data_IF_918890235535
#
_entry.id   IF_918890235535
#
_cell.length_a   1.000
_cell.length_b   1.000
_cell.length_c   1.000
_cell.angle_alpha   90.00
_cell.angle_beta   90.00
_cell.angle_gamma   90.00
#
_symmetry.space_group_name_H-M   'P 1'
#
loop_
_entity.id
_entity.type
_entity.pdbx_description
1 polymer ?
#
# COMPACT_ATOMS: atom_id res chain seq x y z
N UNK A 1 8.90 -30.12 36.42
CA UNK A 1 9.33 -31.15 35.87
C UNK A 1 8.50 -31.13 34.44
N UNK A 2 9.31 -31.09 33.18
CA UNK A 2 9.71 -31.60 31.86
C UNK A 2 8.01 -32.71 31.60
N UNK A 3 7.66 -32.65 30.59
CA UNK A 3 8.60 -33.10 29.19
C UNK A 3 7.52 -33.02 27.91
N UNK A 4 8.11 -32.69 26.51
CA UNK A 4 9.07 -32.87 25.68
C UNK A 4 8.75 -32.89 24.59
N UNK A 5 9.30 -31.82 23.52
CA UNK A 5 10.27 -32.45 23.12
C UNK A 5 9.23 -33.29 21.73
N UNK A 6 9.93 -32.94 19.95
CA UNK A 6 9.68 -34.51 19.46
C UNK A 6 9.31 -33.41 17.93
N UNK A 7 10.02 -32.94 17.07
CA UNK A 7 11.09 -33.29 15.58
C UNK A 7 10.25 -33.07 14.80
N UNK A 8 10.72 -32.96 13.55
CA UNK A 8 10.62 -31.57 12.37
C UNK A 8 10.93 -33.18 11.21
N UNK A 9 10.62 -33.00 9.97
CA UNK A 9 10.79 -33.86 8.81
C UNK A 9 9.93 -34.41 7.96
N UNK A 10 9.73 -33.94 6.29
CA UNK A 10 9.99 -33.76 5.73
C UNK A 10 9.02 -34.19 4.10
N UNK A 11 10.09 -33.19 3.02
CA UNK A 11 9.79 -33.40 1.67
C UNK A 11 8.26 -32.65 0.97
N UNK A 12 8.73 -31.86 0.08
CA UNK A 12 9.86 -31.87 -0.99
C UNK A 12 9.64 -30.83 -1.60
N UNK A 13 10.47 -29.78 -2.44
CA UNK A 13 10.74 -28.97 -3.19
C UNK A 13 9.99 -29.28 -4.51
N UNK A 14 9.94 -27.44 -4.72
CA UNK A 14 9.77 -27.36 -5.91
C UNK A 14 10.70 -25.85 -5.86
N UNK A 15 11.74 -25.90 -6.66
CA UNK A 15 12.35 -25.85 -7.58
C UNK A 15 12.33 -24.82 -8.32
N UNK A 16 13.35 -23.71 -8.01
CA UNK A 16 13.88 -22.45 -8.84
C UNK A 16 13.21 -21.73 -9.28
N UNK A 17 13.53 -20.33 -8.74
CA UNK A 17 13.91 -19.19 -9.53
C UNK A 17 14.70 -17.84 -8.54
N UNK A 18 15.47 -17.91 -9.27
CA UNK A 18 16.55 -16.55 -8.40
C UNK A 18 16.34 -15.22 -8.54
N UNK A 19 16.47 -14.40 -7.53
CA UNK A 19 16.17 -13.04 -7.52
C UNK A 19 15.14 -12.64 -8.54
N UNK A 20 14.22 -12.65 -7.32
CA UNK A 20 13.46 -11.18 -7.64
C UNK A 20 13.72 -10.32 -7.19
N UNK A 21 14.93 -9.69 -7.29
CA UNK A 21 14.65 -8.21 -7.38
C UNK A 21 13.78 -7.72 -7.87
N UNK A 22 12.33 -7.29 -7.18
CA UNK A 22 11.78 -6.25 -7.55
C UNK A 22 12.15 -5.10 -7.64
N UNK A 23 12.81 -5.08 -9.17
CA UNK A 23 12.96 -3.74 -9.27
C UNK A 23 11.56 -3.53 -9.45
N UNK A 24 10.45 -2.65 -8.33
CA UNK A 24 9.01 -1.94 -8.36
C UNK A 24 9.86 -1.31 -9.43
N UNK A 25 9.07 -1.30 -10.23
CA UNK A 25 9.27 -0.45 -11.33
C UNK A 25 9.10 1.14 -11.27
N UNK A 26 9.78 2.00 -11.44
CA UNK A 26 8.96 3.33 -10.94
C UNK A 26 7.55 3.65 -11.17
N UNK A 27 7.07 2.92 -12.14
CA UNK A 27 5.60 2.76 -12.87
C UNK A 27 4.63 1.76 -11.65
N UNK A 28 5.50 0.75 -11.57
CA UNK A 28 4.03 -0.33 -10.68
C UNK A 28 3.84 0.62 -9.62
N UNK A 29 5.42 1.18 -8.65
CA UNK A 29 5.18 1.94 -7.39
C UNK A 29 4.28 3.24 -7.47
N UNK A 30 4.19 3.76 -8.60
CA UNK A 30 3.20 5.19 -9.18
C UNK A 30 1.83 4.86 -9.10
N UNK A 31 1.52 3.09 -9.77
CA UNK A 31 -0.06 2.14 -10.32
C UNK A 31 -0.32 2.22 -8.68
N UNK A 32 0.27 1.34 -8.07
CA UNK A 32 0.12 1.36 -6.45
C UNK A 32 -0.30 2.43 -5.85
N UNK A 33 0.50 3.92 -5.66
CA UNK A 33 0.07 5.19 -4.64
C UNK A 33 -0.80 5.60 -5.25
N UNK A 34 -1.21 5.41 -6.36
CA UNK A 34 -2.18 6.23 -7.08
C UNK A 34 -3.74 5.39 -6.83
N UNK A 35 -3.92 4.01 -6.71
CA UNK A 35 -5.05 2.99 -6.35
C UNK A 35 -4.98 3.31 -4.95
N UNK A 36 -3.85 3.45 -4.31
CA UNK A 36 -4.28 3.72 -2.23
C UNK A 36 -4.66 5.02 -2.09
N UNK A 37 -4.28 6.05 -3.11
CA UNK A 37 -5.16 7.38 -3.13
C UNK A 37 -6.24 7.71 -3.58
N UNK A 38 -6.52 6.83 -4.53
CA UNK A 38 -8.10 6.90 -4.94
C UNK A 38 -9.23 6.29 -3.94
N UNK A 39 -8.30 4.79 -3.15
CA UNK A 39 -8.82 4.05 -2.15
C UNK A 39 -9.33 5.16 -0.86
N UNK A 40 -8.33 5.91 -0.45
CA UNK A 40 -8.70 7.04 0.47
C UNK A 40 -9.89 8.20 0.21
N UNK A 41 -9.67 8.40 -1.01
CA UNK A 41 -11.06 9.08 -1.55
C UNK A 41 -12.27 8.42 -1.65
N UNK A 42 -12.15 7.14 -1.79
CA UNK A 42 -13.62 6.54 -1.58
C UNK A 42 -14.24 6.71 -0.46
N UNK A 43 -13.35 6.02 0.40
CA UNK A 43 -13.80 5.65 2.11
C UNK A 43 -13.49 7.26 2.79
N UNK A 44 -13.50 8.24 2.52
CA UNK A 44 -13.35 9.72 2.78
C UNK A 44 -14.72 9.95 2.10
N UNK A 45 -15.46 9.91 0.87
CA UNK A 45 -16.25 10.11 0.36
C UNK A 45 -17.49 9.54 1.59
N UNK A 46 -17.51 8.09 1.72
CA UNK A 46 -18.13 7.38 2.31
C UNK A 46 -18.55 8.23 3.87
N UNK A 47 -17.65 8.43 4.33
CA UNK A 47 -17.50 8.95 5.78
C UNK A 47 -18.36 10.36 5.80
N UNK A 48 -18.25 11.40 4.62
CA UNK A 48 -18.58 12.37 4.20
C UNK A 48 -20.08 12.00 3.89
N UNK A 49 -20.52 11.48 3.29
CA UNK A 49 -21.89 10.85 3.10
C UNK A 49 -22.49 10.73 4.69
N UNK A 50 -21.94 10.31 5.63
CA UNK A 50 -22.38 9.89 6.78
C UNK A 50 -23.14 10.93 7.41
N UNK A 51 -22.98 12.52 7.28
CA UNK A 51 -23.60 13.21 7.81
C UNK A 51 -23.47 13.66 9.20
N UNK A 52 -21.92 12.96 9.55
CA UNK A 52 -21.56 12.98 11.15
C UNK A 52 -21.07 13.59 11.45
N UNK A 53 -20.34 14.39 12.41
CA UNK A 53 -19.21 15.08 13.35
C UNK A 53 -17.95 14.46 12.61
N UNK A 54 -17.96 13.40 13.52
CA UNK A 54 -17.05 11.79 13.26
C UNK A 54 -16.33 11.56 12.04
N UNK A 55 -17.79 11.45 10.97
CA UNK A 55 -17.19 11.14 9.95
C UNK A 55 -16.99 12.42 8.99
N UNK A 56 -17.30 13.36 9.43
CA UNK A 56 -16.73 14.69 8.68
C UNK A 56 -15.13 14.93 9.08
N UNK A 57 -14.58 14.28 10.40
CA UNK A 57 -13.57 14.56 11.21
C UNK A 57 -12.69 13.14 10.39
N UNK A 58 -13.32 12.37 9.95
CA UNK A 58 -12.58 10.95 9.45
C UNK A 58 -12.45 11.06 7.70
N UNK A 59 -13.36 11.77 6.91
CA UNK A 59 -13.03 11.93 5.24
C UNK A 59 -12.14 13.10 5.54
N UNK A 60 -11.45 14.07 6.13
CA UNK A 60 -10.84 14.79 6.08
C UNK A 60 -9.61 14.52 6.58
N UNK A 61 -9.74 13.79 7.35
CA UNK A 61 -8.31 13.15 7.69
C UNK A 61 -7.80 12.30 6.26
N UNK A 62 -9.17 11.14 5.96
CA UNK A 62 -8.63 10.53 4.73
C UNK A 62 -7.81 11.52 3.39
N UNK A 63 -9.09 12.47 3.23
CA UNK A 63 -8.58 13.33 1.98
C UNK A 63 -7.24 14.03 1.80
N UNK A 64 -7.04 14.34 3.68
CA UNK A 64 -5.69 14.90 3.64
C UNK A 64 -4.20 13.69 3.40
N UNK A 65 -4.39 12.33 3.51
CA UNK A 65 -4.06 11.43 3.46
C UNK A 65 -3.48 11.14 1.88
N UNK A 66 -4.72 10.66 1.24
CA UNK A 66 -4.80 10.69 -0.33
C UNK A 66 -4.08 12.15 -0.94
N UNK A 67 -4.39 13.35 -1.00
CA UNK A 67 -3.52 14.25 -1.25
C UNK A 67 -1.80 14.17 -1.02
N UNK A 68 -1.14 13.95 0.10
CA UNK A 68 -0.28 13.72 0.40
C UNK A 68 0.30 12.93 -0.74
N UNK A 69 -0.32 11.43 -0.72
CA UNK A 69 0.16 10.73 -1.84
C UNK A 69 0.02 11.15 -3.16
N UNK A 70 -0.73 11.89 -3.65
CA UNK A 70 -1.24 12.75 -5.34
C UNK A 70 0.02 13.73 -4.98
N UNK A 71 0.51 14.20 -4.30
CA UNK A 71 1.71 15.08 -4.36
C UNK A 71 2.99 14.56 -4.25
N UNK A 72 3.07 12.90 -3.78
CA UNK A 72 4.44 12.33 -3.73
C UNK A 72 4.21 11.48 -5.53
N UNK A 73 2.92 11.30 -5.93
CA UNK A 73 3.16 10.88 -6.66
C UNK A 73 3.54 11.56 -8.82
N UNK A 74 2.86 13.02 -8.06
CA UNK A 74 3.36 14.46 -8.93
C UNK A 74 5.14 14.77 -9.08
N UNK A 75 5.34 14.68 -7.74
CA UNK A 75 7.11 15.08 -7.54
C UNK A 75 7.82 13.89 -7.91
N UNK A 76 7.69 12.71 -7.91
CA UNK A 76 7.98 11.73 -8.56
C UNK A 76 7.87 11.50 -10.34
N UNK A 77 7.00 12.00 -10.69
CA UNK A 77 6.55 11.88 -12.17
C UNK A 77 7.44 13.17 -12.89
N UNK A 78 7.66 14.28 -12.14
CA UNK A 78 8.66 15.31 -12.41
C UNK A 78 10.22 15.25 -12.31
N UNK A 79 10.49 14.52 -11.46
CA UNK A 79 11.73 13.56 -11.31
C UNK A 79 12.18 12.30 -12.41
N UNK A 80 11.00 11.79 -12.94
CA UNK A 80 11.27 11.28 -13.95
C UNK A 80 11.25 11.67 -15.82
N UNK A 81 10.57 12.83 -15.38
CA UNK A 81 10.93 13.34 -16.88
C UNK A 81 12.01 14.35 -16.92
N UNK A 82 12.53 14.70 -15.92
CA UNK A 82 14.30 15.36 -15.98
C UNK A 82 15.41 14.85 -16.38
N UNK A 83 14.66 13.44 -16.35
CA UNK A 83 16.13 12.39 -16.70
C UNK A 83 16.47 11.99 -18.03
#
# INVERSE_FOLDING_TARGET
>A
MKTGLGILLSLGLVVTAPHLTVIASPLLVQTDLRQEADRLLQEAFELFQSGTLEGYQGALGKWQQALKLYQQLDGKLEDLLQK
#
